data_IF_771814802073
#
_entry.id   IF_771814802073
#
_cell.length_a   1.000
_cell.length_b   1.000
_cell.length_c   1.000
_cell.angle_alpha   90.00
_cell.angle_beta   90.00
_cell.angle_gamma   90.00
#
_symmetry.space_group_name_H-M   'P 1'
#
loop_
_entity.id
_entity.type
_entity.pdbx_description
1 polymer ?
#
# COMPACT_ATOMS: atom_id res chain seq x y z
N UNK A 1 -6.16 22.84 -11.35
CA UNK A 1 -6.73 23.79 -10.50
C UNK A 1 -6.74 23.44 -8.84
N UNK A 2 -6.09 24.27 -7.77
CA UNK A 2 -5.70 23.44 -6.79
C UNK A 2 -7.14 24.02 -5.65
N UNK A 3 -7.66 23.18 -5.54
CA UNK A 3 -8.87 22.50 -4.62
C UNK A 3 -8.84 23.51 -3.45
N UNK A 4 -9.66 24.41 -3.41
CA UNK A 4 -10.05 25.25 -1.72
C UNK A 4 -10.15 24.51 -0.84
N UNK A 5 -9.94 25.75 0.38
CA UNK A 5 -10.35 24.57 1.86
C UNK A 5 -11.01 23.88 2.04
N UNK A 6 -11.37 22.38 2.22
CA UNK A 6 -12.31 21.54 2.61
C UNK A 6 -12.48 20.53 1.31
N UNK A 7 -11.91 20.56 0.34
CA UNK A 7 -11.90 19.91 -1.23
C UNK A 7 -10.96 18.18 -0.56
N UNK A 8 -11.98 17.10 -1.09
CA UNK A 8 -11.41 15.92 -0.65
C UNK A 8 -10.42 15.70 -2.03
N UNK A 9 -9.31 15.16 -1.34
CA UNK A 9 -8.30 14.36 -2.30
C UNK A 9 -8.56 12.99 -2.34
N UNK A 10 -8.24 12.53 -3.63
CA UNK A 10 -8.22 11.34 -4.13
C UNK A 10 -6.74 10.76 -4.44
N UNK A 11 -6.85 9.80 -3.82
CA UNK A 11 -5.10 9.19 -3.77
C UNK A 11 -5.29 7.23 -4.18
N UNK A 12 -4.56 7.49 -5.44
CA UNK A 12 -4.70 5.74 -5.91
C UNK A 12 -3.80 5.27 -4.94
N UNK A 13 -4.07 3.74 -4.63
CA UNK A 13 -2.74 2.73 -3.79
C UNK A 13 -2.76 1.84 -4.83
N UNK A 14 -1.40 1.54 -5.33
CA UNK A 14 -1.04 0.76 -6.52
C UNK A 14 -0.38 -0.04 -5.90
N UNK A 15 -0.30 -0.97 -5.73
CA UNK A 15 0.52 -2.33 -5.79
C UNK A 15 1.83 -2.52 -6.54
N UNK A 16 3.02 -3.08 -6.03
CA UNK A 16 4.12 -3.69 -7.10
C UNK A 16 3.54 -4.48 -8.06
N UNK A 17 3.90 -3.67 -9.53
CA UNK A 17 3.70 -4.97 -10.18
C UNK A 17 2.15 -4.43 -11.53
N UNK A 18 1.98 -2.88 -10.81
CA UNK A 18 0.77 -2.19 -11.37
C UNK A 18 1.56 -1.07 -12.17
N UNK A 19 1.15 -1.04 -13.27
CA UNK A 19 1.28 0.49 -14.00
C UNK A 19 0.55 1.79 -13.56
N UNK A 20 -0.42 1.68 -12.94
CA UNK A 20 -0.98 2.90 -12.61
C UNK A 20 -0.58 3.71 -12.22
N UNK A 21 0.10 3.47 -10.93
CA UNK A 21 0.88 4.55 -10.73
C UNK A 21 1.55 5.33 -11.41
N UNK A 22 2.44 4.82 -12.34
CA UNK A 22 2.91 5.96 -13.03
C UNK A 22 2.07 6.57 -14.05
N UNK A 23 0.70 5.53 -14.65
CA UNK A 23 -0.19 6.15 -15.21
C UNK A 23 -0.95 7.62 -14.78
N UNK A 24 -0.81 7.51 -13.46
CA UNK A 24 -1.17 8.93 -12.89
C UNK A 24 -0.27 10.16 -12.42
N UNK A 25 1.09 9.55 -12.21
CA UNK A 25 2.15 10.35 -11.77
C UNK A 25 2.93 10.99 -12.74
N UNK A 26 2.81 9.90 -14.07
CA UNK A 26 3.77 10.65 -15.27
C UNK A 26 2.86 10.28 -16.35
N UNK A 27 1.77 10.34 -16.80
CA UNK A 27 0.77 9.85 -17.77
C UNK A 27 1.34 8.99 -18.47
N UNK A 28 2.22 7.74 -18.40
CA UNK A 28 2.53 6.87 -18.90
C UNK A 28 2.11 5.33 -18.39
N UNK A 29 1.53 4.34 -18.88
CA UNK A 29 1.73 3.19 -18.58
C UNK A 29 2.95 2.41 -18.13
N UNK A 30 3.50 2.30 -17.40
CA UNK A 30 4.75 1.40 -17.44
C UNK A 30 5.05 0.91 -15.86
N UNK A 31 5.68 -0.65 -15.58
CA UNK A 31 6.18 -0.96 -14.62
C UNK A 31 7.51 -1.42 -14.69
N UNK A 32 8.63 -0.70 -13.93
CA UNK A 32 9.55 -1.27 -13.67
C UNK A 32 10.12 -2.71 -14.36
N UNK A 33 9.36 -3.70 -13.69
CA UNK A 33 8.80 -4.98 -13.87
C UNK A 33 8.99 -5.33 -15.19
N UNK A 34 8.17 -4.34 -16.29
CA UNK A 34 8.54 -4.76 -17.71
C UNK A 34 9.01 -4.65 -18.45
N UNK A 35 10.19 -4.45 -18.02
CA UNK A 35 11.62 -4.28 -18.64
C UNK A 35 11.90 -5.20 -19.65
N UNK A 36 12.54 -5.37 -20.54
CA UNK A 36 12.78 -6.22 -21.58
C UNK A 36 13.94 -6.86 -21.11
N UNK A 37 14.03 -8.07 -20.84
CA UNK A 37 15.15 -9.31 -19.98
C UNK A 37 15.11 -9.93 -18.82
N UNK A 38 13.86 -9.75 -18.18
CA UNK A 38 13.32 -10.47 -16.77
C UNK A 38 12.21 -10.69 -16.94
N UNK A 39 11.76 -11.00 -17.95
CA UNK A 39 10.04 -11.57 -18.62
C UNK A 39 10.76 -13.22 -17.73
N UNK A 40 10.15 -13.32 -16.49
CA UNK A 40 9.51 -14.39 -16.22
C UNK A 40 8.19 -14.73 -16.71
N UNK A 41 7.70 -16.38 -17.01
CA UNK A 41 6.51 -16.57 -17.27
C UNK A 41 5.43 -15.97 -17.02
N UNK A 42 5.26 -15.59 -15.96
CA UNK A 42 4.18 -14.99 -14.86
C UNK A 42 4.66 -13.35 -14.57
N UNK A 43 4.09 -12.42 -15.60
CA UNK A 43 5.09 -11.07 -15.35
C UNK A 43 5.20 -9.93 -14.00
N UNK A 44 4.54 -10.02 -13.23
CA UNK A 44 4.99 -9.88 -11.64
C UNK A 44 4.10 -10.93 -10.86
N UNK A 45 5.28 -11.74 -10.03
CA UNK A 45 4.04 -12.61 -9.31
C UNK A 45 4.11 -11.83 -7.41
N UNK A 46 3.15 -10.63 -7.79
CA UNK A 46 3.07 -9.81 -6.66
C UNK A 46 2.46 -10.76 -5.41
N UNK A 47 2.37 -10.60 -4.04
CA UNK A 47 1.63 -11.33 -2.96
C UNK A 47 0.50 -10.74 -2.63
N UNK A 48 0.55 -9.65 -3.62
CA UNK A 48 -1.17 -9.01 -3.15
C UNK A 48 -1.84 -9.59 -4.66
N UNK A 49 -3.14 -9.72 -4.44
CA UNK A 49 -4.32 -10.25 -5.14
C UNK A 49 -5.54 -9.49 -4.80
N UNK A 50 -6.45 -9.76 -6.40
CA UNK A 50 -7.66 -8.66 -6.46
C UNK A 50 -7.34 -7.15 -6.98
N UNK A 51 -6.31 -6.58 -6.73
CA UNK A 51 -6.02 -5.15 -7.64
C UNK A 51 -4.62 -5.64 -8.43
N UNK A 52 -4.33 -3.92 -9.12
CA UNK A 52 -2.69 -4.24 -9.53
C UNK A 52 -3.55 -4.88 -11.35
N UNK A 53 -2.89 -3.52 -12.25
CA UNK A 53 -3.36 -3.68 -13.48
C UNK A 53 -2.73 -3.46 -14.48
N UNK A 54 -2.20 -4.06 -15.87
CA UNK A 54 -0.88 -2.89 -16.89
C UNK A 54 -1.64 -2.64 -17.86
N UNK A 55 -2.92 -2.12 -17.52
CA UNK A 55 -4.03 -1.97 -18.74
C UNK A 55 -4.87 -0.81 -17.86
N UNK A 56 -5.46 0.97 -18.67
CA UNK A 56 -6.60 1.30 -18.17
C UNK A 56 -7.72 1.43 -18.99
N UNK A 57 -8.38 0.53 -17.46
CA UNK A 57 -9.62 0.06 -18.01
C UNK A 57 -10.75 1.50 -18.25
N UNK A 58 -12.19 1.33 -19.01
CA UNK A 58 -13.06 2.30 -19.34
C UNK A 58 -13.44 2.81 -17.41
N UNK A 59 -13.60 1.80 -16.81
CA UNK A 59 -14.16 2.44 -15.70
C UNK A 59 -13.11 3.11 -14.76
N UNK A 60 -11.82 3.17 -14.80
CA UNK A 60 -10.45 3.89 -14.22
C UNK A 60 -10.43 5.13 -15.27
N UNK A 61 -10.79 5.28 -16.74
CA UNK A 61 -10.83 6.00 -17.34
C UNK A 61 -11.93 7.01 -17.21
N UNK A 62 -13.08 6.70 -16.62
CA UNK A 62 -14.42 7.54 -16.89
C UNK A 62 -14.08 8.74 -15.28
N UNK A 63 -13.25 8.09 -14.51
CA UNK A 63 -13.22 8.78 -12.99
C UNK A 63 -11.66 8.94 -12.93
N UNK A 64 -11.06 9.06 -14.41
CA UNK A 64 -9.30 9.84 -14.34
C UNK A 64 -9.23 10.74 -13.46
N UNK A 65 -9.74 11.92 -13.84
CA UNK A 65 -9.90 13.47 -13.74
C UNK A 65 -10.17 13.62 -12.42
N UNK A 66 -10.93 12.42 -11.47
CA UNK A 66 -11.38 12.37 -10.08
C UNK A 66 -9.46 12.16 -9.58
N UNK A 67 -8.69 11.39 -9.93
CA UNK A 67 -7.87 10.47 -8.93
C UNK A 67 -6.42 11.98 -9.12
N UNK A 68 -6.35 12.49 -7.73
CA UNK A 68 -5.47 13.75 -7.38
C UNK A 68 -3.91 13.17 -7.47
N UNK A 69 -3.93 11.99 -7.23
CA UNK A 69 -2.11 11.50 -6.69
C UNK A 69 -2.47 9.95 -6.75
N UNK A 70 -1.08 9.43 -6.65
CA UNK A 70 -0.96 8.33 -6.05
C UNK A 70 0.29 7.39 -5.57
N UNK A 71 0.19 6.51 -4.74
CA UNK A 71 1.20 6.06 -3.64
C UNK A 71 1.15 4.57 -4.44
N UNK A 72 2.71 4.07 -4.93
CA UNK A 72 3.29 2.71 -4.96
C UNK A 72 3.50 1.88 -3.61
N UNK A 73 3.00 0.80 -3.22
CA UNK A 73 3.22 0.23 -2.12
C UNK A 73 3.18 -1.21 -2.35
N UNK A 74 5.11 -1.67 -1.78
CA UNK A 74 5.58 -2.71 -2.44
C UNK A 74 4.87 -4.29 -1.35
N UNK A 75 5.32 -4.89 -2.06
CA UNK A 75 4.43 -6.32 -0.92
C UNK A 75 5.50 -6.82 0.52
N UNK A 76 5.92 -6.12 0.37
CA UNK A 76 6.62 -5.76 1.90
C UNK A 76 5.75 -5.18 2.72
N UNK A 77 5.58 -4.08 2.38
CA UNK A 77 4.91 -3.04 3.19
C UNK A 77 3.33 -3.99 3.31
N UNK A 78 2.88 -4.40 2.03
CA UNK A 78 1.69 -4.82 2.53
C UNK A 78 1.30 -5.69 3.79
N UNK A 79 2.76 -6.71 3.12
CA UNK A 79 2.73 -7.79 4.57
C UNK A 79 2.69 -7.43 5.99
N UNK A 80 3.68 -6.28 6.57
CA UNK A 80 4.15 -5.72 7.62
C UNK A 80 2.94 -5.10 8.11
N UNK A 81 2.27 -4.25 7.06
CA UNK A 81 1.07 -3.54 7.35
C UNK A 81 -0.27 -4.76 8.13
N UNK A 82 -0.44 -5.85 7.41
CA UNK A 82 -1.13 -6.75 7.61
C UNK A 82 -0.96 -6.92 8.69
N UNK A 83 0.38 -7.82 9.29
CA UNK A 83 0.78 -7.89 10.41
C UNK A 83 0.53 -6.92 11.83
N UNK A 84 0.55 -5.43 11.60
CA UNK A 84 0.71 -4.77 11.77
C UNK A 84 -0.73 -4.12 12.59
N UNK A 85 -1.83 -4.45 11.62
CA UNK A 85 -2.95 -4.58 11.92
C UNK A 85 -3.73 -5.26 12.70
N UNK A 86 -3.22 -6.40 12.47
CA UNK A 86 -3.86 -7.58 13.03
C UNK A 86 -3.28 -7.45 14.94
N UNK A 87 -1.97 -7.16 15.01
CA UNK A 87 -1.45 -7.09 16.34
C UNK A 87 -1.59 -6.06 17.12
N UNK A 88 -2.04 -4.87 16.62
CA UNK A 88 -2.26 -3.38 17.42
C UNK A 88 -3.68 -3.11 17.46
N UNK A 89 -4.70 -3.83 16.23
CA UNK A 89 -6.15 -3.16 16.17
C UNK A 89 -6.95 -4.46 15.80
N UNK A 90 -6.53 -5.79 15.79
CA UNK A 90 -7.45 -6.93 15.93
C UNK A 90 -7.61 -6.85 14.52
N UNK A 91 -7.55 -6.02 13.50
CA UNK A 91 -8.05 -6.24 11.83
C UNK A 91 -7.55 -7.19 11.27
N UNK A 92 -8.18 -8.51 10.94
CA UNK A 92 -7.17 -9.78 10.17
C UNK A 92 -7.66 -9.37 8.75
N UNK A 93 -6.83 -8.22 7.87
CA UNK A 93 -7.46 -7.73 6.02
C UNK A 93 -6.68 -9.11 5.32
N UNK A 94 -7.58 -8.63 4.27
CA UNK A 94 -6.87 -9.07 2.43
C UNK A 94 -5.71 -8.54 2.45
N UNK A 95 -4.84 -8.93 1.09
CA UNK A 95 -3.98 -8.04 0.74
C UNK A 95 -4.40 -6.65 0.27
N UNK A 96 -5.14 -6.37 -0.46
CA UNK A 96 -5.31 -4.85 -1.24
C UNK A 96 -5.86 -4.14 0.07
N UNK A 97 -6.49 -4.79 1.17
CA UNK A 97 -6.71 -3.62 2.25
C UNK A 97 -5.28 -3.01 3.09
N UNK A 98 -4.48 -4.14 3.13
CA UNK A 98 -3.19 -3.54 3.56
C UNK A 98 -2.42 -2.89 2.55
N UNK A 99 -2.27 -2.84 1.39
CA UNK A 99 -1.77 -1.99 0.22
C UNK A 99 -2.66 -0.37 0.52
N UNK A 100 -3.83 -0.28 1.00
CA UNK A 100 -4.68 0.36 1.12
C UNK A 100 -4.37 1.33 2.18
N UNK A 101 -4.25 0.57 3.16
CA UNK A 101 -3.36 1.14 4.77
C UNK A 101 -2.34 1.63 4.41
N UNK A 102 -1.20 1.13 3.98
CA UNK A 102 -0.27 1.60 3.84
C UNK A 102 0.00 2.72 2.71
N UNK A 103 -0.76 3.25 1.78
CA UNK A 103 -1.53 4.35 1.16
C UNK A 103 -1.97 5.55 2.06
N UNK A 104 -2.80 5.18 2.90
CA UNK A 104 -3.36 5.98 3.46
C UNK A 104 -2.55 6.48 4.78
N UNK A 105 -1.73 5.56 5.32
CA UNK A 105 -0.70 6.23 6.52
C UNK A 105 0.55 6.83 5.39
N UNK A 106 0.63 6.94 4.50
CA UNK A 106 1.82 7.79 3.65
C UNK A 106 1.50 9.50 2.49
N UNK A 107 -0.15 8.94 3.08
CA UNK A 107 -1.06 10.08 2.44
C UNK A 107 -0.92 10.60 3.42
N UNK A 108 -1.15 10.43 4.97
CA UNK A 108 -1.59 11.36 6.06
C UNK A 108 -0.34 12.11 6.18
N UNK A 109 0.64 11.33 6.02
CA UNK A 109 2.07 11.73 6.44
C UNK A 109 2.26 13.05 5.32
N UNK A 110 1.95 13.32 4.29
CA UNK A 110 1.95 13.91 3.33
C UNK A 110 1.23 15.41 3.80
N UNK A 111 -0.02 15.40 4.72
CA UNK A 111 -1.35 15.89 4.71
C UNK A 111 -1.05 16.80 6.34
N UNK A 112 -2.01 17.94 6.11
CA UNK A 112 -1.85 18.95 7.49
C UNK A 112 -2.13 17.96 8.83
N UNK A 113 -1.60 18.82 9.84
CA UNK A 113 -2.13 18.10 11.05
C UNK A 113 -3.44 18.07 10.95
N UNK A 114 -4.22 17.19 11.73
CA UNK A 114 -5.48 17.04 11.72
C UNK A 114 -6.44 17.15 10.61
N UNK A 115 -5.59 16.93 9.45
CA UNK A 115 -6.43 15.96 8.69
C UNK A 115 -6.84 14.45 8.47
N UNK A 116 -7.92 13.74 7.68
CA UNK A 116 -8.68 12.98 8.00
C UNK A 116 -8.30 12.27 6.95
N UNK A 117 -8.13 10.46 6.80
CA UNK A 117 -7.67 9.93 5.49
C UNK A 117 -8.80 8.59 5.79
N UNK A 118 -9.37 8.80 4.81
CA UNK A 118 -10.42 7.28 5.04
C UNK A 118 -9.69 6.51 3.78
N UNK A 119 -9.77 4.96 4.03
CA UNK A 119 -9.65 4.22 3.17
C UNK A 119 -10.60 3.12 3.01
N UNK A 120 -10.60 1.63 2.34
CA UNK A 120 -11.34 0.84 2.52
C UNK A 120 -10.58 -0.40 2.87
N UNK A 121 -11.44 -1.24 3.57
CA UNK A 121 -11.21 -2.74 4.18
C UNK A 121 -11.97 -3.68 2.83
N UNK A 122 -11.24 -4.39 2.31
CA UNK A 122 -12.14 -4.69 0.95
C UNK A 122 -12.45 -6.07 1.26
N UNK A 123 -11.63 -7.45 1.70
CA UNK A 123 -12.27 -8.39 2.51
C UNK A 123 -11.27 -8.92 3.43
N UNK A 124 -11.54 -9.89 4.48
CA UNK A 124 -10.74 -10.52 5.67
C UNK A 124 -9.59 -11.45 5.16
N UNK A 125 -8.63 -11.47 5.70
CA UNK A 125 -7.36 -12.13 5.69
C UNK A 125 -7.60 -13.79 5.36
N UNK A 126 -9.22 -14.26 5.68
CA UNK A 126 -9.06 -15.46 5.94
C UNK A 126 -9.30 -15.82 4.36
N UNK A 127 -9.40 -15.28 3.25
CA UNK A 127 -9.59 -15.53 1.63
C UNK A 127 -7.73 -15.59 1.47
N UNK A 128 -6.89 -15.09 1.42
CA UNK A 128 -5.78 -15.09 1.91
C UNK A 128 -4.28 -16.11 2.63
N UNK A 129 -5.20 -16.59 3.06
CA UNK A 129 -4.33 -17.98 3.68
C UNK A 129 -2.91 -18.41 3.17
N UNK A 130 -3.58 -19.01 1.93
CA UNK A 130 -2.72 -19.99 1.31
C UNK A 130 -1.42 -19.77 0.37
N UNK A 131 -1.72 -17.92 0.22
CA UNK A 131 -0.30 -17.30 -0.63
C UNK A 131 -0.29 -16.07 0.11
N UNK A 132 -0.54 -14.74 0.56
CA UNK A 132 -0.38 -13.75 1.19
C UNK A 132 0.02 -14.06 2.82
N UNK A 133 -0.46 -14.76 3.68
CA UNK A 133 -0.81 -14.87 4.96
C UNK A 133 0.42 -16.16 5.29
N UNK A 134 0.55 -16.74 4.07
CA UNK A 134 1.50 -17.51 4.28
C UNK A 134 3.04 -17.51 4.18
N UNK A 135 3.24 -16.25 3.12
CA UNK A 135 4.42 -15.75 2.92
C UNK A 135 4.60 -14.78 4.22
N UNK A 136 3.77 -14.02 4.80
CA UNK A 136 4.41 -12.90 6.41
C UNK A 136 4.45 -14.09 7.29
N UNK A 137 4.37 -15.63 7.16
CA UNK A 137 4.65 -16.01 8.42
C UNK A 137 6.10 -16.43 8.00
N UNK A 138 6.10 -17.05 6.33
CA UNK A 138 7.50 -17.10 5.96
C UNK A 138 8.73 -16.29 5.98
N UNK A 139 8.30 -14.60 6.03
CA UNK A 139 9.16 -13.26 6.33
C UNK A 139 9.40 -13.27 7.70
N UNK A 140 8.91 -14.53 8.88
CA UNK A 140 9.57 -14.11 10.48
C UNK A 140 8.39 -13.06 11.29
N UNK A 141 7.69 -12.44 10.20
CA UNK A 141 6.55 -11.77 11.22
C UNK A 141 6.14 -11.28 11.86
N UNK A 142 5.21 -12.96 12.39
CA UNK A 142 4.90 -12.97 13.66
C UNK A 142 5.29 -13.70 14.91
N UNK A 143 6.80 -13.19 14.61
CA UNK A 143 7.75 -14.40 15.81
C UNK A 143 8.27 -12.94 16.57
N UNK A 144 7.97 -11.55 16.53
CA UNK A 144 8.25 -10.70 17.23
C UNK A 144 7.44 -10.63 18.58
N UNK A 145 7.40 -12.01 19.20
CA UNK A 145 6.37 -11.84 20.25
C UNK A 145 7.67 -11.85 22.02
N UNK A 146 8.60 -10.82 21.46
CA UNK A 146 9.08 -10.59 22.26
C UNK A 146 8.91 -9.62 23.69
N UNK A 147 8.92 -10.31 24.78
CA UNK A 147 8.80 -9.57 26.21
C UNK A 147 9.53 -8.29 26.79
N UNK A 148 9.76 -7.08 25.68
CA UNK A 148 10.32 -6.51 26.35
C UNK A 148 8.91 -4.87 26.17
N UNK A 149 8.74 -4.56 26.84
CA UNK A 149 7.77 -3.38 27.36
C UNK A 149 8.13 -1.93 26.76
N UNK A 150 9.03 -2.30 25.82
CA UNK A 150 9.81 -1.36 25.40
C UNK A 150 10.31 -0.62 24.25
N UNK A 151 9.65 -1.73 22.90
CA UNK A 151 9.70 -1.79 22.10
C UNK A 151 7.90 -1.14 21.16
N UNK A 152 7.56 -0.11 21.40
CA UNK A 152 6.45 0.54 20.35
C UNK A 152 7.26 0.49 19.40
N UNK A 153 7.51 -0.20 18.49
CA UNK A 153 7.99 0.19 17.31
C UNK A 153 7.54 1.24 16.11
N UNK A 154 7.52 2.41 15.71
CA UNK A 154 6.75 2.79 15.52
C UNK A 154 6.01 2.40 13.66
N UNK A 155 4.74 2.68 13.41
CA UNK A 155 3.97 2.12 12.33
C UNK A 155 5.15 2.50 11.20
N UNK A 156 5.49 3.56 11.81
CA UNK A 156 6.83 4.10 9.94
C UNK A 156 7.70 3.46 9.84
N UNK A 157 8.18 3.13 11.06
CA UNK A 157 9.89 2.45 11.08
C UNK A 157 9.45 0.94 10.79
N UNK A 158 8.19 0.17 10.65
CA UNK A 158 7.87 -0.83 10.54
C UNK A 158 7.76 -1.18 8.95
N UNK A 159 6.64 -0.13 8.61
CA UNK A 159 6.74 0.17 6.80
C UNK A 159 7.73 0.59 6.08
N UNK A 160 9.29 0.43 7.08
CA UNK A 160 10.09 1.37 6.10
C UNK A 160 9.89 2.74 5.62
N UNK A 161 9.13 3.84 6.24
CA UNK A 161 8.79 4.94 5.54
C UNK A 161 9.31 6.04 6.43
N UNK A 162 10.40 6.69 5.82
CA UNK A 162 11.08 8.01 6.70
C UNK A 162 9.93 8.83 7.70
N UNK A 163 10.62 9.37 8.53
CA UNK A 163 9.53 10.00 9.60
C UNK A 163 10.09 11.35 9.81
N UNK A 164 9.66 12.09 8.40
CA UNK A 164 10.00 14.02 8.46
C UNK A 164 9.61 14.32 9.45
N UNK A 165 8.89 13.88 10.22
CA UNK A 165 8.51 14.96 11.62
C UNK A 165 10.02 14.84 12.59
N UNK A 166 10.96 14.09 12.88
CA UNK A 166 12.25 13.65 13.35
C UNK A 166 13.02 14.44 12.49
N UNK A 167 14.18 15.47 13.16
CA UNK A 167 15.68 16.09 12.55
C UNK A 167 16.37 14.84 12.28
N UNK A 168 16.87 14.98 11.44
CA UNK A 168 17.99 14.11 10.95
C UNK A 168 19.20 14.09 12.23
N UNK A 169 19.27 12.61 12.65
CA UNK A 169 20.63 12.42 13.91
C UNK A 169 21.75 12.67 13.12
#
# INVERSE_FOLDING_TARGET
TAAGPGAVRVVLADPQGSGLYHKIKHGVMYSPTEREGTRRRQQVDSLVEGVGINRVTRNLEAGRDLIDDAVKVTDEQACRMARWLVEHDGLFVGSSSSVNCVAAVVTAMSLPERSRVVTILCDSGARHLSKFWKSIREMGLEDDDDDDDDKQASLLAALGIPDQSKPPS
#
